data_IF_226245466109
#
_entry.id   IF_226245466109
#
_cell.length_a   1.000
_cell.length_b   1.000
_cell.length_c   1.000
_cell.angle_alpha   90.00
_cell.angle_beta   90.00
_cell.angle_gamma   90.00
#
_symmetry.space_group_name_H-M   'P 1'
#
loop_
_entity.id
_entity.type
_entity.pdbx_description
1 polymer ?
#
# COMPACT_ATOMS: atom_id res chain seq x y z
N UNK A 1 -4.35 1.27 -13.08
CA UNK A 1 -3.33 0.68 -11.89
C UNK A 1 -2.79 -0.12 -12.97
N UNK A 2 -1.46 -0.29 -12.63
CA UNK A 2 -0.44 -1.65 -13.29
C UNK A 2 0.24 -2.77 -12.48
N UNK A 3 0.08 -3.49 -13.45
CA UNK A 3 0.72 -5.07 -12.38
C UNK A 3 2.67 -5.24 -13.63
N UNK A 4 3.31 -5.01 -12.80
CA UNK A 4 4.95 -5.37 -13.78
C UNK A 4 5.29 -6.45 -13.06
N UNK A 5 5.72 -7.32 -14.02
CA UNK A 5 6.01 -9.06 -13.40
C UNK A 5 7.63 -9.07 -14.14
N UNK A 6 7.99 -9.22 -13.08
CA UNK A 6 9.62 -9.08 -13.47
C UNK A 6 10.61 -10.75 -13.04
N UNK A 7 10.57 -11.51 -14.33
CA UNK A 7 10.59 -13.06 -13.96
C UNK A 7 12.44 -13.51 -14.08
N UNK A 8 12.15 -14.59 -12.95
CA UNK A 8 13.58 -15.33 -13.36
C UNK A 8 13.59 -16.59 -13.22
N UNK A 9 13.83 -17.53 -13.56
CA UNK A 9 13.66 -18.77 -14.12
C UNK A 9 14.67 -19.76 -13.01
N UNK A 10 14.21 -20.83 -12.76
CA UNK A 10 14.79 -21.66 -11.68
C UNK A 10 15.20 -22.26 -11.84
N UNK A 11 15.56 -23.52 -11.27
CA UNK A 11 15.89 -25.03 -11.45
C UNK A 11 15.04 -26.02 -12.23
N UNK A 12 13.46 -25.66 -11.51
CA UNK A 12 12.39 -26.47 -12.11
C UNK A 12 11.68 -26.09 -13.23
N UNK A 13 11.38 -27.07 -14.19
CA UNK A 13 10.51 -26.47 -15.16
C UNK A 13 9.59 -26.14 -15.20
N UNK A 14 9.44 -24.85 -15.99
CA UNK A 14 8.43 -23.66 -15.73
C UNK A 14 8.31 -23.27 -14.41
N UNK A 15 8.67 -23.41 -13.26
CA UNK A 15 8.63 -22.41 -12.18
C UNK A 15 9.72 -21.23 -12.13
N UNK A 16 8.81 -20.32 -11.98
CA UNK A 16 9.81 -18.92 -11.84
C UNK A 16 9.52 -18.30 -10.14
N UNK A 17 10.43 -17.71 -10.40
CA UNK A 17 10.63 -16.45 -8.86
C UNK A 17 10.41 -15.44 -9.62
N UNK A 18 9.44 -14.56 -9.02
CA UNK A 18 9.19 -12.87 -9.57
C UNK A 18 9.12 -11.93 -8.50
N UNK A 19 9.46 -10.97 -9.01
CA UNK A 19 8.23 -8.99 -7.88
C UNK A 19 7.86 -9.15 -9.12
N UNK A 20 6.17 -8.55 -8.23
CA UNK A 20 5.38 -8.16 -8.63
C UNK A 20 5.75 -6.55 -8.59
N UNK A 21 5.64 -5.38 -9.18
CA UNK A 21 5.75 -4.16 -8.95
C UNK A 21 3.91 -4.03 -9.03
N UNK A 22 3.16 -3.24 -8.20
CA UNK A 22 1.75 -2.99 -7.83
C UNK A 22 1.77 -1.22 -8.00
N UNK A 23 1.41 -0.64 -8.89
CA UNK A 23 0.76 0.72 -8.71
C UNK A 23 -0.45 0.49 -9.09
N UNK A 24 -1.54 1.76 -8.38
CA UNK A 24 -2.52 2.22 -8.56
C UNK A 24 -2.42 3.82 -7.41
N UNK A 25 -3.11 4.60 -8.85
CA UNK A 25 -3.45 6.25 -8.19
C UNK A 25 -4.77 6.24 -8.43
N UNK A 26 -5.41 7.22 -8.09
CA UNK A 26 -6.79 8.00 -7.91
C UNK A 26 -6.64 9.24 -8.30
N UNK A 27 -7.81 10.20 -8.98
CA UNK A 27 -7.78 11.36 -9.56
C UNK A 27 -8.06 12.04 -8.32
N UNK A 28 -7.47 12.84 -8.00
CA UNK A 28 -7.90 13.97 -7.24
C UNK A 28 -9.15 15.40 -7.69
N UNK A 29 -9.89 15.06 -7.07
CA UNK A 29 -10.98 15.94 -7.10
C UNK A 29 -10.89 17.02 -7.81
N UNK A 30 -11.36 17.63 -8.86
CA UNK A 30 -11.31 18.53 -9.78
C UNK A 30 -10.05 19.17 -10.46
N UNK A 31 -9.06 18.29 -10.49
CA UNK A 31 -8.12 18.08 -10.91
C UNK A 31 -7.78 17.32 -12.47
N UNK A 32 -6.75 17.09 -12.87
CA UNK A 32 -6.03 15.79 -13.92
C UNK A 32 -5.10 15.29 -12.89
N UNK A 33 -4.66 15.61 -11.61
CA UNK A 33 -3.74 14.87 -10.14
C UNK A 33 -3.70 13.60 -10.66
N UNK A 34 -3.31 12.85 -10.61
CA UNK A 34 -3.29 11.03 -10.09
C UNK A 34 -2.10 10.82 -9.00
N UNK A 35 -2.78 10.70 -7.51
CA UNK A 35 -2.05 10.71 -6.36
C UNK A 35 -1.78 9.33 -6.17
N UNK A 36 -0.81 8.81 -6.53
CA UNK A 36 -0.19 7.69 -5.94
C UNK A 36 -1.16 6.87 -4.37
N UNK A 37 -2.17 5.93 -4.53
CA UNK A 37 -2.36 4.84 -3.79
C UNK A 37 -1.95 3.69 -3.44
N UNK A 38 -1.18 3.08 -3.83
CA UNK A 38 -0.11 2.46 -3.98
C UNK A 38 0.82 2.14 -5.06
N UNK A 39 2.46 2.07 -4.61
CA UNK A 39 3.45 2.07 -5.52
C UNK A 39 4.12 0.74 -4.13
N UNK A 40 4.12 -0.54 -5.11
CA UNK A 40 4.56 -1.54 -4.33
C UNK A 40 5.71 -2.72 -4.95
N UNK A 41 6.53 -3.24 -4.26
CA UNK A 41 6.99 -4.23 -4.71
C UNK A 41 7.02 -5.56 -4.04
N UNK A 42 6.33 -6.52 -4.42
CA UNK A 42 6.46 -7.68 -3.80
C UNK A 42 7.59 -8.43 -4.32
N UNK A 43 8.29 -8.98 -3.40
CA UNK A 43 9.37 -10.13 -4.42
C UNK A 43 9.17 -11.55 -3.88
N UNK A 44 8.15 -11.62 -3.04
CA UNK A 44 7.97 -13.29 -2.49
C UNK A 44 6.83 -13.95 -3.76
N UNK A 45 7.14 -13.45 -5.04
CA UNK A 45 6.27 -14.31 -5.89
C UNK A 45 6.59 -15.32 -6.92
N UNK A 46 6.76 -17.01 -6.09
CA UNK A 46 6.78 -17.60 -7.02
C UNK A 46 5.73 -18.52 -7.31
N UNK A 47 6.01 -19.14 -9.06
CA UNK A 47 4.68 -19.37 -9.43
C UNK A 47 5.13 -20.70 -10.93
N UNK A 48 3.83 -21.61 -11.38
CA UNK A 48 4.46 -22.47 -11.87
C UNK A 48 3.44 -22.08 -12.90
N UNK A 49 4.64 -21.66 -14.12
CA UNK A 49 3.26 -21.79 -15.55
C UNK A 49 3.01 -22.88 -16.31
N UNK A 50 1.72 -23.11 -16.51
CA UNK A 50 0.91 -24.19 -17.02
C UNK A 50 0.22 -23.08 -18.67
N UNK A 51 0.73 -24.17 -19.94
CA UNK A 51 0.30 -23.31 -21.10
C UNK A 51 -1.42 -23.48 -20.94
N UNK A 52 -1.96 -22.51 -21.86
CA UNK A 52 -3.39 -22.77 -22.00
C UNK A 52 -4.14 -23.05 -20.46
N UNK A 53 -3.74 -23.04 -19.47
CA UNK A 53 -4.79 -23.06 -18.19
C UNK A 53 -5.54 -21.67 -17.76
N UNK A 54 -6.37 -21.77 -17.68
CA UNK A 54 -7.97 -20.84 -17.50
C UNK A 54 -7.44 -20.13 -16.28
N UNK A 55 -7.15 -18.84 -15.97
CA UNK A 55 -6.69 -18.15 -14.78
C UNK A 55 -8.60 -18.00 -14.23
N UNK A 56 -8.68 -18.87 -13.41
CA UNK A 56 -9.59 -18.84 -12.52
C UNK A 56 -9.38 -18.57 -10.75
N UNK A 57 -10.23 -17.19 -10.37
CA UNK A 57 -10.21 -16.89 -9.15
C UNK A 57 -11.46 -16.91 -8.43
N UNK A 58 -11.50 -18.03 -7.44
CA UNK A 58 -12.54 -18.40 -6.22
C UNK A 58 -11.17 -17.93 -5.13
N UNK A 59 -12.16 -16.43 -4.46
CA UNK A 59 -11.88 -16.10 -3.03
C UNK A 59 -12.18 -17.18 -1.58
N UNK A 60 -13.17 -18.13 -1.83
CA UNK A 60 -12.84 -19.04 -0.52
C UNK A 60 -12.15 -20.44 -1.28
N UNK A 61 -11.73 -20.11 -2.12
CA UNK A 61 -10.85 -21.50 -3.18
C UNK A 61 -9.54 -21.28 -3.54
N UNK A 62 -8.74 -20.78 -2.91
CA UNK A 62 -7.37 -19.86 -3.51
C UNK A 62 -6.56 -20.85 -3.60
N UNK A 63 -6.72 -22.46 -3.50
CA UNK A 63 -5.74 -23.41 -4.16
C UNK A 63 -6.22 -24.38 -5.24
N UNK A 64 -5.36 -24.36 -6.23
CA UNK A 64 -5.97 -25.60 -7.06
C UNK A 64 -5.06 -27.06 -6.53
N UNK A 65 -5.11 -27.89 -7.59
CA UNK A 65 -4.03 -29.44 -7.08
C UNK A 65 -2.83 -28.98 -7.06
N UNK A 66 -2.14 -28.29 -7.94
CA UNK A 66 -0.76 -27.02 -7.47
C UNK A 66 -0.63 -26.37 -6.71
N UNK A 67 0.09 -26.05 -5.85
CA UNK A 67 -0.35 -24.72 -5.03
C UNK A 67 0.28 -23.36 -5.48
N UNK A 68 1.55 -24.09 -6.51
CA UNK A 68 2.41 -23.35 -7.64
C UNK A 68 1.79 -22.35 -8.34
N UNK A 69 1.12 -23.07 -9.11
CA UNK A 69 0.34 -22.60 -10.48
C UNK A 69 -1.04 -21.79 -10.10
N UNK A 70 -1.55 -21.90 -8.69
CA UNK A 70 -2.77 -20.86 -8.14
C UNK A 70 -2.29 -19.61 -7.68
N UNK A 71 -0.46 -19.87 -6.96
CA UNK A 71 -0.11 -18.88 -6.33
C UNK A 71 0.28 -17.54 -7.06
N UNK A 72 0.59 -16.87 -8.64
CA UNK A 72 0.15 -15.79 -9.35
C UNK A 72 -0.87 -15.33 -9.04
N UNK A 73 -2.35 -16.22 -9.23
CA UNK A 73 -3.66 -15.46 -9.44
C UNK A 73 -4.09 -15.23 -8.26
N UNK A 74 -3.68 -16.01 -7.12
CA UNK A 74 -3.90 -15.47 -5.65
C UNK A 74 -3.34 -14.10 -5.34
N UNK A 75 -2.16 -13.89 -5.76
CA UNK A 75 -0.91 -12.82 -5.59
C UNK A 75 -1.76 -11.13 -6.70
N UNK A 76 -2.21 -11.70 -7.69
CA UNK A 76 -2.92 -10.50 -8.26
C UNK A 76 -4.25 -10.75 -7.94
N UNK A 77 -4.86 -11.25 -7.11
CA UNK A 77 -6.18 -11.30 -6.92
C UNK A 77 -6.15 -10.50 -5.29
N UNK A 78 -5.22 -10.64 -4.55
CA UNK A 78 -5.01 -10.16 -3.41
C UNK A 78 -4.55 -8.61 -3.42
N UNK A 79 -3.55 -7.82 -4.33
CA UNK A 79 -3.56 -7.11 -5.03
C UNK A 79 -4.59 -5.68 -5.08
N UNK A 80 -5.29 -6.29 -6.39
CA UNK A 80 -6.69 -6.19 -6.64
C UNK A 80 -7.89 -5.81 -5.46
N UNK A 81 -8.03 -6.30 -4.23
CA UNK A 81 -8.47 -6.42 -3.47
C UNK A 81 -7.79 -5.21 -2.88
N UNK A 82 -6.61 -5.32 -2.60
CA UNK A 82 -6.02 -4.06 -1.50
C UNK A 82 -6.07 -2.90 -2.29
N UNK A 83 -6.12 -2.54 -3.94
CA UNK A 83 -6.54 -1.53 -4.51
C UNK A 83 -7.22 -0.93 -4.57
N UNK A 84 -8.61 -2.31 -4.80
CA UNK A 84 -9.75 -1.33 -3.88
C UNK A 84 -10.25 -0.91 -2.59
N UNK A 85 -9.65 -1.69 -1.87
CA UNK A 85 -10.04 -1.49 -0.15
C UNK A 85 -9.25 -0.18 -0.07
N UNK A 86 -8.08 0.61 -0.59
CA UNK A 86 -7.44 1.91 -0.48
C UNK A 86 -7.94 2.66 -0.87
N UNK A 87 -8.51 2.21 -2.56
CA UNK A 87 -9.84 3.49 -2.82
C UNK A 87 -10.67 3.63 -2.10
N UNK A 88 -11.38 3.08 -1.70
CA UNK A 88 -12.64 2.91 -1.04
C UNK A 88 -12.89 4.03 0.32
N UNK A 89 -11.50 3.46 0.65
CA UNK A 89 -10.92 3.99 2.56
C UNK A 89 -10.74 5.08 1.70
N UNK A 90 -10.10 5.96 0.57
CA UNK A 90 -9.93 7.08 0.13
C UNK A 90 -11.27 7.86 -0.10
N UNK A 91 -12.01 7.67 0.11
CA UNK A 91 -13.36 7.97 -0.35
C UNK A 91 -14.90 8.54 0.63
N UNK A 92 -14.67 7.23 1.73
CA UNK A 92 -15.24 6.76 3.22
C UNK A 92 -14.39 6.15 4.03
N UNK A 93 -14.66 6.90 5.42
CA UNK A 93 -14.31 6.04 6.17
C UNK A 93 -14.54 4.51 6.68
N UNK A 94 -13.54 3.66 6.95
CA UNK A 94 -13.91 2.36 6.62
C UNK A 94 -14.96 1.54 5.37
N UNK A 95 -14.82 2.18 4.51
CA UNK A 95 -15.39 2.00 2.77
C UNK A 95 -14.37 0.99 2.24
N UNK A 96 -13.13 0.37 2.73
CA UNK A 96 -12.24 -0.62 2.26
C UNK A 96 -12.43 -1.81 2.97
N UNK A 97 -13.05 -1.80 4.29
CA UNK A 97 -12.98 -2.87 5.12
C UNK A 97 -13.84 -4.42 4.10
N UNK A 98 -14.73 -4.18 3.44
CA UNK A 98 -15.34 -5.45 2.59
C UNK A 98 -14.08 -5.72 1.43
N UNK A 99 -13.40 -5.06 1.28
CA UNK A 99 -12.12 -5.40 0.25
C UNK A 99 -10.92 -5.99 1.43
N UNK A 100 -10.93 -5.20 2.24
CA UNK A 100 -9.75 -5.85 2.70
C UNK A 100 -10.02 -7.24 3.40
N UNK A 101 -11.35 -7.10 4.14
CA UNK A 101 -11.94 -8.54 4.39
C UNK A 101 -11.89 -9.93 3.15
N UNK A 102 -11.85 -8.99 2.14
CA UNK A 102 -12.04 -10.44 0.72
C UNK A 102 -10.28 -11.05 0.49
N UNK A 103 -9.16 -9.42 0.97
CA UNK A 103 -7.95 -9.93 1.14
C UNK A 103 -7.50 -10.89 2.08
N UNK A 104 -7.98 -10.48 3.16
CA UNK A 104 -7.71 -11.48 4.38
C UNK A 104 -8.60 -13.00 4.09
N UNK A 105 -9.58 -13.34 3.51
CA UNK A 105 -9.88 -14.49 3.13
C UNK A 105 -8.85 -15.01 2.33
N UNK A 106 -8.35 -14.23 1.02
CA UNK A 106 -7.36 -14.61 0.13
C UNK A 106 -5.78 -15.36 0.92
N UNK A 107 -5.65 -14.51 1.96
CA UNK A 107 -4.38 -14.85 3.07
C UNK A 107 -4.67 -16.04 3.61
N UNK A 108 -5.62 -16.12 4.34
CA UNK A 108 -6.20 -17.84 5.10
C UNK A 108 -5.85 -18.76 3.76
N UNK A 109 -7.04 -18.10 2.66
CA UNK A 109 -7.06 -19.64 1.93
C UNK A 109 -5.88 -19.83 0.97
N UNK A 110 -4.45 -19.15 0.90
CA UNK A 110 -3.83 -19.22 -0.04
C UNK A 110 -2.51 -20.26 -0.11
N UNK A 111 -2.11 -20.43 -1.09
CA UNK A 111 -1.19 -21.77 -1.39
C UNK A 111 -0.31 -21.61 -0.45
N UNK A 112 -0.22 -22.78 -0.33
CA UNK A 112 1.10 -23.35 0.99
C UNK A 112 1.72 -24.36 0.41
N UNK A 113 3.25 -24.21 0.60
CA UNK A 113 4.19 -25.30 0.26
C UNK A 113 5.53 -24.77 0.49
N UNK A 114 6.47 -25.57 -0.27
CA UNK A 114 8.03 -25.43 -0.72
C UNK A 114 7.48 -24.30 -1.51
N UNK A 115 8.93 -23.52 -1.38
CA UNK A 115 9.27 -22.14 -2.07
C UNK A 115 7.66 -21.57 -2.51
N UNK A 116 6.84 -21.38 -1.43
CA UNK A 116 6.10 -20.30 -1.55
C UNK A 116 5.82 -19.46 -0.14
N UNK A 117 5.83 -18.00 -0.37
CA UNK A 117 6.09 -17.04 0.57
C UNK A 117 5.45 -15.94 0.53
N UNK A 118 5.41 -15.34 1.74
CA UNK A 118 4.85 -13.94 1.92
C UNK A 118 3.01 -13.90 2.39
N UNK A 119 2.98 -14.92 2.61
CA UNK A 119 1.39 -15.37 2.70
C UNK A 119 1.48 -15.32 4.81
N UNK A 120 2.46 -15.53 5.17
CA UNK A 120 1.96 -16.33 6.92
C UNK A 120 3.01 -15.03 7.87
N UNK A 121 2.22 -14.79 9.00
CA UNK A 121 3.28 -14.16 9.56
C UNK A 121 4.95 -14.34 10.15
N UNK A 122 5.06 -15.25 9.41
CA UNK A 122 6.48 -15.88 9.95
C UNK A 122 7.35 -15.53 9.19
N UNK A 123 6.86 -15.25 7.56
CA UNK A 123 8.08 -15.14 6.36
C UNK A 123 8.38 -13.98 6.18
N UNK A 124 8.51 -13.47 7.28
CA UNK A 124 8.97 -11.55 7.10
C UNK A 124 7.81 -10.81 7.52
N UNK A 125 8.33 -9.57 7.90
CA UNK A 125 8.01 -8.36 8.47
C UNK A 125 7.15 -7.33 7.46
N UNK A 126 7.32 -7.45 6.40
CA UNK A 126 6.73 -6.91 4.87
C UNK A 126 6.07 -7.85 4.13
N UNK A 127 5.52 -8.18 4.40
CA UNK A 127 4.31 -9.22 3.27
C UNK A 127 2.69 -9.09 3.38
N UNK A 128 2.01 -9.91 2.50
CA UNK A 128 0.79 -9.60 2.26
C UNK A 128 0.35 -9.53 3.62
N UNK A 129 0.58 -10.90 4.42
CA UNK A 129 0.01 -11.10 5.64
C UNK A 129 -0.50 -9.86 6.44
N UNK A 130 0.86 -9.19 6.76
CA UNK A 130 0.93 -7.96 7.69
C UNK A 130 0.39 -6.45 6.67
N UNK A 131 0.40 -6.91 5.66
CA UNK A 131 -0.13 -5.48 4.87
C UNK A 131 -1.77 -5.27 4.84
N UNK A 132 -2.56 -6.45 4.57
CA UNK A 132 -4.11 -6.39 5.41
C UNK A 132 -4.40 -6.74 6.92
N UNK A 133 -3.59 -7.37 7.77
CA UNK A 133 -3.90 -7.13 8.89
C UNK A 133 -3.77 -5.42 9.24
N UNK A 134 -2.63 -5.24 9.06
CA UNK A 134 -2.46 -3.72 9.88
C UNK A 134 -3.56 -3.06 9.49
N UNK A 135 -4.48 -3.27 8.28
CA UNK A 135 -6.17 -2.30 7.63
C UNK A 135 -6.89 -2.80 8.50
N UNK A 136 -7.23 -4.39 9.21
CA UNK A 136 -8.09 -4.97 9.66
C UNK A 136 -8.22 -4.58 11.29
N UNK A 137 -6.99 -4.60 11.71
CA UNK A 137 -6.66 -5.36 13.35
C UNK A 137 -7.07 -4.12 13.64
N UNK A 138 -7.87 -3.98 14.74
CA UNK A 138 -8.77 -2.40 15.75
C UNK A 138 -7.41 -1.69 16.40
N UNK A 139 -6.41 -2.51 16.85
CA UNK A 139 -5.04 -1.39 17.53
C UNK A 139 -4.41 -0.57 16.23
N UNK A 140 -4.79 -0.94 15.04
CA UNK A 140 -4.12 -0.04 13.83
C UNK A 140 -5.07 1.01 13.46
N UNK A 141 -6.89 0.86 13.68
CA UNK A 141 -7.28 1.59 13.26
C UNK A 141 -7.62 3.06 12.93
N UNK A 142 -6.52 3.77 13.96
CA UNK A 142 -6.09 5.10 13.25
C UNK A 142 -5.53 5.48 11.89
N UNK A 143 -5.21 4.34 11.02
CA UNK A 143 -4.83 4.29 9.51
C UNK A 143 -6.03 4.18 8.51
N UNK A 144 -6.96 3.86 8.88
CA UNK A 144 -8.56 4.55 8.42
C UNK A 144 -8.83 5.95 8.37
N UNK A 145 -8.33 6.62 9.53
CA UNK A 145 -8.91 7.85 9.68
C UNK A 145 -7.12 8.90 8.51
N UNK A 146 -6.36 8.29 8.82
CA UNK A 146 -5.10 8.85 8.06
C UNK A 146 -5.29 8.38 6.54
N UNK A 147 -6.08 7.28 5.94
CA UNK A 147 -6.06 7.00 4.66
C UNK A 147 -7.48 8.05 3.68
N UNK A 148 -8.61 7.96 4.78
CA UNK A 148 -9.73 9.33 4.56
C UNK A 148 -9.17 11.04 4.58
N UNK A 149 -8.39 11.06 5.45
CA UNK A 149 -8.07 12.60 5.96
C UNK A 149 -7.58 12.80 5.01
N UNK A 150 -6.32 11.84 4.70
CA UNK A 150 -5.20 12.12 3.51
C UNK A 150 -5.51 12.66 2.37
N UNK A 151 -6.68 11.78 1.86
CA UNK A 151 -7.32 11.48 0.23
C UNK A 151 -8.65 13.05 0.45
N UNK A 152 -9.73 12.54 1.33
CA UNK A 152 -10.69 12.67 1.20
C UNK A 152 -11.11 14.97 1.66
N UNK A 153 -10.19 14.76 2.61
CA UNK A 153 -10.29 16.04 4.25
C UNK A 153 -9.20 17.01 3.46
N UNK A 154 -7.65 15.94 3.42
CA UNK A 154 -6.53 17.26 2.50
C UNK A 154 -7.02 16.93 1.03
N UNK A 155 -6.67 16.07 -0.19
CA UNK A 155 -5.73 16.42 -1.40
C UNK A 155 -7.00 16.61 -2.24
N UNK A 156 -8.42 16.07 -1.95
CA UNK A 156 -9.57 16.46 -2.67
C UNK A 156 -9.73 18.26 -2.64
N UNK A 157 -9.43 18.18 -1.33
CA UNK A 157 -9.88 20.00 -0.55
C UNK A 157 -8.73 20.82 -1.62
N UNK A 158 -7.79 20.76 -1.71
CA UNK A 158 -6.44 21.44 -2.37
C UNK A 158 -6.80 22.14 -3.55
N UNK A 159 -7.75 22.18 -4.20
CA UNK A 159 -8.44 22.81 -5.23
C UNK A 159 -9.62 24.14 -4.79
N UNK A 160 -9.87 24.09 -3.61
CA UNK A 160 -11.25 24.85 -3.20
C UNK A 160 -10.32 25.49 -2.05
N UNK A 161 -9.60 24.30 -1.27
CA UNK A 161 -8.75 25.96 -0.38
C UNK A 161 -7.42 25.04 0.29
N UNK A 162 -6.90 25.79 -0.36
CA UNK A 162 -5.06 24.84 -0.44
C UNK A 162 -5.01 24.95 1.28
N UNK A 163 -4.80 26.63 2.33
CA UNK A 163 -4.72 26.19 3.27
C UNK A 163 -5.56 25.36 4.44
N UNK A 164 -6.61 25.06 4.12
CA UNK A 164 -7.36 24.16 5.05
C UNK A 164 -7.03 22.42 4.36
N UNK A 165 -6.56 22.31 3.62
CA UNK A 165 -6.13 20.98 2.81
C UNK A 165 -4.57 20.56 3.50
N UNK A 166 -4.02 21.58 3.33
CA UNK A 166 -2.56 21.34 3.57
C UNK A 166 -2.42 21.70 5.37
N UNK A 167 -3.25 22.08 5.85
CA UNK A 167 -3.43 21.40 7.50
C UNK A 167 -3.87 20.65 7.69
N UNK A 168 -4.92 20.02 7.18
CA UNK A 168 -5.48 18.32 7.48
C UNK A 168 -4.41 17.33 6.92
N UNK A 169 -3.41 17.54 6.24
CA UNK A 169 -2.59 16.84 5.62
C UNK A 169 -1.37 16.28 6.90
N UNK A 170 -1.24 18.10 7.47
CA UNK A 170 0.11 18.00 8.77
C UNK A 170 -0.88 17.57 9.63
N UNK A 171 -1.97 17.30 9.64
CA UNK A 171 -2.35 17.01 10.62
C UNK A 171 -2.59 14.96 10.86
N UNK A 172 -2.52 14.32 9.43
CA UNK A 172 -2.11 13.04 9.35
C UNK A 172 -1.09 12.48 9.11
N UNK A 173 0.23 13.74 9.47
CA UNK A 173 1.70 13.54 9.83
C UNK A 173 2.00 13.13 11.08
N UNK A 174 1.18 13.95 12.37
CA UNK A 174 1.32 14.26 13.25
C UNK A 174 0.57 12.83 13.64
N UNK A 175 -0.37 12.35 12.88
CA UNK A 175 -1.28 10.90 13.32
C UNK A 175 -0.21 9.80 12.79
N UNK A 176 0.07 10.07 11.87
CA UNK A 176 1.24 8.99 11.48
C UNK A 176 2.46 8.79 12.18
N UNK A 177 2.90 10.04 13.04
CA UNK A 177 4.41 9.96 13.92
C UNK A 177 3.56 9.34 15.27
N UNK A 178 2.24 9.72 16.06
CA UNK A 178 1.91 9.29 16.98
C UNK A 178 1.81 7.70 16.92
N UNK A 179 0.71 7.13 15.86
CA UNK A 179 0.88 5.90 15.42
C UNK A 179 2.23 4.97 14.98
N UNK A 180 3.41 5.62 14.72
CA UNK A 180 4.78 5.07 14.72
C UNK A 180 5.17 4.87 15.74
N UNK A 181 5.08 6.27 16.96
CA UNK A 181 5.84 6.15 18.31
C UNK A 181 5.24 4.50 19.03
N UNK A 182 3.64 4.46 18.61
CA UNK A 182 3.16 3.51 19.49
C UNK A 182 3.44 1.98 18.76
N UNK A 183 3.90 1.88 17.44
CA UNK A 183 3.79 0.76 16.45
C UNK A 183 4.76 0.84 15.92
N UNK A 184 5.73 1.07 16.66
CA UNK A 184 7.43 0.91 15.34
C UNK A 184 7.43 -0.03 14.56
N UNK A 185 7.80 0.58 12.88
CA UNK A 185 8.38 -0.76 12.05
C UNK A 185 7.14 -1.30 11.54
N UNK A 186 5.85 -0.93 11.58
CA UNK A 186 4.97 -0.95 11.21
C UNK A 186 5.04 -0.91 9.14
N UNK A 187 4.30 -2.17 8.83
CA UNK A 187 4.62 -2.07 6.71
C UNK A 187 3.77 -0.77 6.30
N UNK A 188 2.50 -1.04 6.92
CA UNK A 188 1.27 0.11 6.57
C UNK A 188 1.98 1.35 6.89
N UNK A 189 2.55 1.94 7.60
CA UNK A 189 3.71 3.03 7.41
C UNK A 189 4.52 3.52 6.93
N UNK A 190 5.30 2.49 6.37
CA UNK A 190 6.17 2.42 5.05
C UNK A 190 5.57 2.76 4.14
N UNK A 191 4.73 1.82 3.68
CA UNK A 191 3.91 1.47 2.70
C UNK A 191 2.94 3.13 2.33
N UNK A 192 2.27 3.61 2.95
CA UNK A 192 1.50 5.13 2.73
C UNK A 192 2.95 6.06 2.00
N UNK A 193 3.91 5.52 2.69
CA UNK A 193 4.96 7.00 2.06
C UNK A 193 5.45 6.41 0.39
N UNK A 194 5.42 5.16 0.53
CA UNK A 194 5.66 4.53 -1.08
C UNK A 194 5.23 5.53 -2.25
N UNK A 195 6.00 6.10 -3.40
CA UNK A 195 5.98 7.61 -4.12
C UNK A 195 4.96 8.16 -4.06
N UNK A 196 4.70 8.81 -2.38
CA UNK A 196 4.30 10.22 -1.95
C UNK A 196 5.56 11.16 -1.80
N UNK A 197 6.76 11.08 -1.95
CA UNK A 197 7.60 11.99 -1.56
C UNK A 197 7.69 13.15 -2.13
N UNK A 198 7.60 13.14 -3.33
CA UNK A 198 7.44 14.29 -4.45
C UNK A 198 6.18 14.97 -4.23
N UNK A 199 5.06 14.26 -3.95
CA UNK A 199 3.94 14.84 -3.85
C UNK A 199 3.51 16.12 -2.69
N UNK A 200 4.60 15.23 -1.42
CA UNK A 200 4.35 16.24 0.18
C UNK A 200 5.37 17.14 -0.27
N UNK A 201 6.30 16.63 -0.70
CA UNK A 201 7.11 18.12 -0.83
C UNK A 201 6.63 19.22 -1.64
N UNK A 202 6.05 19.32 -2.98
CA UNK A 202 5.41 20.32 -3.32
C UNK A 202 4.23 20.42 -2.81
N UNK A 203 3.26 19.75 -1.65
CA UNK A 203 2.07 20.02 -0.72
C UNK A 203 2.80 21.45 0.20
N UNK A 204 4.15 20.75 0.64
CA UNK A 204 4.67 21.94 1.84
C UNK A 204 5.48 22.60 1.16
N UNK A 205 5.78 22.64 0.07
CA UNK A 205 6.47 24.08 -0.44
C UNK A 205 6.44 25.39 -0.31
N UNK A 206 5.17 24.90 -0.36
CA UNK A 206 3.97 26.18 -0.50
C UNK A 206 3.41 26.72 1.12
N UNK A 207 3.85 25.84 1.91
CA UNK A 207 3.29 26.33 3.27
C UNK A 207 3.70 27.60 3.94
N UNK A 208 3.28 27.90 5.27
CA UNK A 208 3.71 28.54 5.76
C UNK A 208 5.25 28.32 5.97
N UNK A 209 6.02 29.27 6.87
CA UNK A 209 7.25 29.01 6.85
C UNK A 209 7.30 27.67 8.51
N UNK A 210 6.25 27.99 9.33
CA UNK A 210 6.42 27.04 10.60
C UNK A 210 5.73 25.47 10.18
N UNK A 211 4.83 25.90 9.44
CA UNK A 211 4.13 24.13 8.95
C UNK A 211 5.20 23.53 7.72
N UNK A 212 5.84 24.08 7.03
CA UNK A 212 6.98 23.58 6.18
C UNK A 212 8.43 22.88 6.83
N UNK A 213 8.47 24.05 8.44
CA UNK A 213 9.78 23.29 9.31
C UNK A 213 8.91 21.91 9.60
N UNK A 214 8.00 22.08 10.14
CA UNK A 214 6.97 20.71 11.19
C UNK A 214 6.88 20.02 10.11
N UNK A 215 6.38 20.04 8.88
CA UNK A 215 6.50 18.79 8.17
C UNK A 215 7.41 18.37 7.53
N UNK A 216 8.67 18.95 7.11
CA UNK A 216 10.17 18.52 6.89
C UNK A 216 10.29 17.34 8.51
N UNK A 217 10.50 17.96 9.40
CA UNK A 217 11.05 17.41 10.46
C UNK A 217 10.13 15.75 10.62
N UNK A 218 8.36 16.11 10.71
CA UNK A 218 7.70 14.62 10.78
C UNK A 218 8.09 13.89 9.41
N UNK A 219 8.56 14.36 8.36
CA UNK A 219 8.74 13.70 7.11
C UNK A 219 9.92 12.81 7.06
N UNK A 220 11.37 13.71 7.23
CA UNK A 220 12.56 12.76 7.81
C UNK A 220 12.50 11.79 9.06
N UNK A 221 11.39 11.96 9.85
CA UNK A 221 11.21 10.66 10.72
C UNK A 221 10.39 9.44 10.45
N UNK A 222 9.23 10.11 9.49
CA UNK A 222 8.41 8.79 9.13
C UNK A 222 8.76 8.54 8.11
N UNK A 223 9.10 9.08 7.19
CA UNK A 223 9.85 8.59 5.83
C UNK A 223 11.34 8.58 5.58
N UNK A 224 12.13 7.38 6.02
CA UNK A 224 13.67 7.55 6.27
C UNK A 224 14.47 7.52 4.95
N UNK A 225 13.43 6.59 4.47
CA UNK A 225 14.00 6.37 3.15
C UNK A 225 13.98 7.68 2.13
N UNK A 226 13.47 8.65 2.15
CA UNK A 226 14.00 10.12 1.25
C UNK A 226 13.89 11.41 2.39
N UNK A 227 14.54 11.34 3.74
CA UNK A 227 14.77 12.04 4.39
C UNK A 227 15.71 13.29 4.09
N UNK A 228 17.00 12.58 3.48
CA UNK A 228 17.91 13.98 2.87
C UNK A 228 17.25 14.76 2.04
N UNK A 229 16.48 13.74 0.96
CA UNK A 229 15.67 15.11 0.31
C UNK A 229 13.93 15.96 0.68
N UNK A 230 13.61 15.78 1.60
CA UNK A 230 12.93 16.43 1.98
C UNK A 230 13.46 17.50 2.82
N UNK A 231 14.49 17.28 3.82
CA UNK A 231 15.67 18.17 4.41
C UNK A 231 16.12 19.15 3.43
N UNK A 232 16.22 18.84 2.35
CA UNK A 232 16.80 19.70 1.16
C UNK A 232 15.81 20.28 0.10
N UNK A 233 14.73 19.94 0.00
CA UNK A 233 13.83 20.76 -0.57
C UNK A 233 12.77 21.20 0.36
N UNK A 234 12.20 21.15 1.75
CA UNK A 234 12.10 21.89 2.55
C UNK A 234 12.80 22.75 3.41
N UNK A 235 13.51 23.31 2.99
CA UNK A 235 14.14 24.35 3.96
C UNK A 235 13.62 25.65 3.86
#
# INVERSE_FOLDING_TARGET
CNFLLNLSATSDLNVYNASLTVQAARPIFNTTYLSPIINFKDDNVTFKYVEFQQLEFNENRVTGSDPLVSNLTATIAYYANMILGFDYESFSLRGGDPYFQKAQNIVNNAPDGRNISGWKAFDGIRNRYWLVENMLNSRYAIMHDVYYNYYRLGMDKLYEDENTARAEILNVLNLLNNFNTDNPNKMINQFFFQGKSTELIKIFAKAPPQDKIRASELLQKLDITNAAKYKDELK
#
